data_IF_882602222971
#
_entry.id   IF_882602222971
#
_cell.length_a   1.000
_cell.length_b   1.000
_cell.length_c   1.000
_cell.angle_alpha   90.00
_cell.angle_beta   90.00
_cell.angle_gamma   90.00
#
_symmetry.space_group_name_H-M   'P 1'
#
loop_
_entity.id
_entity.type
_entity.pdbx_description
1 polymer ?
#
# COMPACT_ATOMS: atom_id res chain seq x y z
N UNK A 1 16.90 3.57 -20.21
CA UNK A 1 15.41 3.87 -20.56
C UNK A 1 15.17 3.92 -18.84
N UNK A 2 14.74 5.13 -18.50
CA UNK A 2 13.48 5.23 -16.97
C UNK A 2 12.33 4.76 -17.82
N UNK A 3 12.19 4.07 -16.45
CA UNK A 3 10.08 3.21 -16.60
C UNK A 3 9.70 4.39 -15.75
N UNK A 4 8.55 4.53 -16.32
CA UNK A 4 7.81 5.62 -16.05
C UNK A 4 7.21 5.42 -14.68
N UNK A 5 7.13 4.11 -14.43
CA UNK A 5 6.68 3.31 -13.09
C UNK A 5 7.56 3.63 -11.87
N UNK A 6 9.11 3.98 -12.05
CA UNK A 6 10.06 3.69 -11.21
C UNK A 6 9.62 4.83 -10.36
N UNK A 7 9.21 5.80 -10.41
CA UNK A 7 9.30 7.11 -9.51
C UNK A 7 7.58 6.94 -8.96
N UNK A 8 6.95 5.40 -9.18
CA UNK A 8 5.81 6.01 -8.70
C UNK A 8 5.52 4.52 -7.86
N UNK A 9 4.26 4.31 -6.60
CA UNK A 9 4.09 3.73 -5.68
C UNK A 9 3.72 2.82 -5.93
N UNK A 10 3.46 1.49 -5.49
CA UNK A 10 2.33 0.83 -5.80
C UNK A 10 1.01 0.68 -5.73
N UNK A 11 0.29 1.47 -5.01
CA UNK A 11 -0.70 1.99 -4.59
C UNK A 11 -1.01 2.81 -5.56
N UNK A 12 -0.19 3.98 -6.43
CA UNK A 12 -0.53 5.19 -7.39
C UNK A 12 -1.00 4.24 -8.98
N UNK A 13 -0.10 3.27 -9.07
CA UNK A 13 0.02 1.72 -9.94
C UNK A 13 -1.54 1.43 -10.09
N UNK A 14 -1.97 1.16 -8.59
CA UNK A 14 -3.34 -0.03 -8.27
C UNK A 14 -4.31 1.46 -8.47
N UNK A 15 -4.23 2.37 -7.92
CA UNK A 15 -5.07 3.60 -8.63
C UNK A 15 -5.29 3.88 -9.99
N UNK A 16 -4.23 3.94 -10.86
CA UNK A 16 -4.42 4.26 -12.42
C UNK A 16 -4.72 2.46 -12.88
N UNK A 17 -4.86 1.57 -12.52
CA UNK A 17 -5.32 0.53 -13.39
C UNK A 17 -6.74 0.11 -12.69
N UNK A 18 -6.99 0.32 -11.40
CA UNK A 18 -8.70 0.58 -11.18
C UNK A 18 -8.96 1.55 -11.96
N UNK A 19 -8.95 3.01 -12.25
CA UNK A 19 -9.25 4.24 -12.91
C UNK A 19 -9.68 3.54 -14.31
N UNK A 20 -8.91 2.55 -14.89
CA UNK A 20 -8.75 2.25 -16.20
C UNK A 20 -9.90 1.14 -16.22
N UNK A 21 -10.08 0.24 -15.26
CA UNK A 21 -10.59 -1.38 -15.55
C UNK A 21 -12.53 -1.28 -15.11
N UNK A 22 -12.47 0.05 -13.73
CA UNK A 22 -13.70 0.23 -13.31
C UNK A 22 -14.58 -0.76 -12.79
N UNK A 23 -13.70 -1.70 -12.58
CA UNK A 23 -14.60 -3.27 -12.10
C UNK A 23 -13.92 -3.64 -10.74
N UNK A 24 -14.93 -3.53 -9.66
CA UNK A 24 -13.96 -4.05 -8.35
C UNK A 24 -13.35 -5.52 -8.63
N UNK A 25 -12.24 -5.67 -7.74
CA UNK A 25 -11.31 -6.66 -7.69
C UNK A 25 -10.87 -7.44 -6.79
N UNK A 26 -10.25 -8.54 -6.85
CA UNK A 26 -9.59 -9.26 -5.41
C UNK A 26 -8.39 -8.43 -5.03
N UNK A 27 -7.78 -8.20 -3.76
CA UNK A 27 -6.91 -7.62 -3.59
C UNK A 27 -5.44 -8.26 -4.63
N UNK A 28 -5.06 -9.93 -4.69
CA UNK A 28 -4.54 -10.52 -5.10
C UNK A 28 -3.96 -10.56 -6.30
N UNK A 29 -5.62 -10.20 -7.05
CA UNK A 29 -5.50 -9.32 -8.87
C UNK A 29 -4.70 -8.17 -8.86
N UNK A 30 -5.45 -7.50 -8.03
CA UNK A 30 -4.86 -6.31 -8.31
C UNK A 30 -3.08 -6.02 -7.91
N UNK A 31 -2.62 -6.32 -7.03
CA UNK A 31 -1.18 -6.89 -6.71
C UNK A 31 -0.40 -7.35 -7.73
N UNK A 32 -0.85 -8.47 -8.15
CA UNK A 32 -0.39 -9.10 -9.49
C UNK A 32 -0.48 -8.35 -10.44
N UNK A 33 -1.55 -7.50 -11.27
CA UNK A 33 -1.41 -6.63 -12.24
C UNK A 33 -0.39 -5.28 -12.05
N UNK A 34 -0.12 -4.80 -11.01
CA UNK A 34 0.69 -3.77 -10.44
C UNK A 34 1.79 -4.57 -10.23
N UNK A 35 2.84 -5.86 -10.23
CA UNK A 35 3.54 -5.99 -10.36
C UNK A 35 3.98 -6.37 -11.46
N UNK A 36 2.91 -6.69 -12.59
CA UNK A 36 3.20 -7.11 -14.12
C UNK A 36 3.19 -5.95 -14.59
N UNK A 37 3.05 -4.43 -14.36
CA UNK A 37 3.18 -2.99 -14.86
C UNK A 37 4.41 -2.77 -14.45
N UNK A 38 5.17 -3.01 -12.82
CA UNK A 38 6.10 -2.23 -12.60
C UNK A 38 7.12 -3.55 -13.31
N UNK A 39 7.13 -4.79 -13.49
CA UNK A 39 8.38 -5.37 -14.29
C UNK A 39 8.80 -5.98 -12.82
N UNK A 40 7.80 -6.42 -11.60
CA UNK A 40 8.47 -6.92 -10.39
C UNK A 40 8.18 -8.39 -10.86
N UNK A 41 9.32 -9.49 -10.01
CA UNK A 41 8.98 -10.44 -9.98
C UNK A 41 8.27 -10.91 -8.90
N UNK A 42 8.26 -11.97 -8.56
CA UNK A 42 6.85 -13.02 -8.10
C UNK A 42 7.58 -12.73 -6.33
N UNK A 43 8.63 -12.82 -6.17
CA UNK A 43 9.47 -12.63 -5.38
C UNK A 43 9.27 -11.41 -4.47
N UNK A 44 9.66 -10.54 -5.65
CA UNK A 44 9.68 -9.17 -5.18
C UNK A 44 8.30 -8.28 -4.37
N UNK A 45 7.19 -9.23 -5.36
CA UNK A 45 6.04 -9.11 -5.43
C UNK A 45 5.46 -9.34 -3.68
N UNK A 46 5.86 -10.35 -3.21
CA UNK A 46 6.31 -11.20 -1.92
C UNK A 46 5.94 -10.49 -0.62
N UNK A 47 7.62 -9.76 -0.84
CA UNK A 47 8.19 -8.78 -0.09
C UNK A 47 7.41 -7.55 -0.06
N UNK A 48 7.17 -6.82 -0.82
CA UNK A 48 6.34 -5.68 -0.65
C UNK A 48 4.84 -6.10 -0.38
N UNK A 49 4.23 -7.02 -0.75
CA UNK A 49 2.81 -7.78 -0.48
C UNK A 49 2.60 -7.18 0.96
N UNK A 50 2.68 -7.43 2.01
CA UNK A 50 2.27 -7.07 3.23
C UNK A 50 2.40 -5.35 3.45
N UNK A 51 3.36 -4.68 2.80
CA UNK A 51 3.44 -3.23 2.91
C UNK A 51 2.19 -2.44 1.89
N UNK A 52 1.91 -3.13 1.18
CA UNK A 52 0.92 -2.64 -0.49
C UNK A 52 -0.05 -3.01 0.25
N UNK A 53 -0.64 -3.96 1.23
CA UNK A 53 -1.98 -4.15 1.74
C UNK A 53 -2.04 -3.36 2.76
N UNK A 54 -1.31 -3.16 3.96
CA UNK A 54 -1.30 -1.61 4.65
C UNK A 54 -1.44 -0.62 4.04
N UNK A 55 -0.87 0.01 2.77
CA UNK A 55 -0.85 1.07 1.93
C UNK A 55 -2.36 1.19 1.33
N UNK A 56 -2.52 0.51 0.93
CA UNK A 56 -3.82 -0.13 0.70
C UNK A 56 -5.01 0.11 1.73
N UNK A 57 -5.31 -0.19 2.81
CA UNK A 57 -6.04 -0.37 3.61
C UNK A 57 -5.93 1.39 4.46
N UNK A 58 -5.08 1.90 4.55
CA UNK A 58 -4.43 3.17 5.18
C UNK A 58 -4.98 4.54 4.49
N UNK A 59 -4.56 3.76 2.73
CA UNK A 59 -5.09 5.06 1.62
C UNK A 59 -5.85 5.91 1.62
N UNK A 60 -6.91 5.07 2.44
CA UNK A 60 -8.82 5.51 2.11
C UNK A 60 -8.85 5.89 0.91
N UNK A 61 -8.29 5.25 -0.12
CA UNK A 61 -8.66 5.58 -1.64
C UNK A 61 -9.17 4.68 -2.46
N UNK A 62 -9.25 3.32 -1.63
CA UNK A 62 -10.10 2.52 -1.55
C UNK A 62 -11.11 1.96 -0.99
N UNK A 63 -11.99 1.18 -1.16
CA UNK A 63 -13.29 0.65 -0.19
C UNK A 63 -13.01 -0.84 -0.48
N UNK A 64 -13.26 -1.76 0.37
CA UNK A 64 -13.75 -2.89 0.24
C UNK A 64 -15.43 -3.02 -0.04
N UNK A 65 -16.01 -3.28 -0.99
CA UNK A 65 -16.91 -3.26 -1.43
C UNK A 65 -17.48 -4.81 -1.00
N UNK A 66 -16.77 -5.85 -0.85
CA UNK A 66 -17.44 -7.27 -0.62
C UNK A 66 -16.19 -8.16 -0.46
N UNK A 67 -16.05 -8.63 0.90
CA UNK A 67 -15.62 -9.89 1.02
C UNK A 67 -13.96 -9.36 0.74
N UNK A 68 -13.17 -9.74 -0.31
CA UNK A 68 -12.11 -9.61 -0.74
C UNK A 68 -11.87 -8.64 -1.62
N UNK A 69 -13.18 -7.97 -2.57
CA UNK A 69 -13.50 -7.38 -3.07
C UNK A 69 -12.89 -5.80 -2.81
N UNK A 70 -11.81 -4.98 -3.72
CA UNK A 70 -11.66 -3.92 -3.57
C UNK A 70 -12.48 -3.02 -5.06
N UNK A 71 -12.25 -1.33 -4.87
CA UNK A 71 -12.48 -0.50 -5.85
C UNK A 71 -12.54 0.48 -4.88
N UNK A 72 -12.28 1.31 -5.95
CA UNK A 72 -12.26 2.99 -5.87
C UNK A 72 -13.10 3.59 -5.03
N UNK A 73 -12.96 4.62 -3.55
CA UNK A 73 -13.97 5.37 -2.94
C UNK A 73 -14.65 6.14 -3.46
N UNK A 74 -14.28 6.96 -4.29
CA UNK A 74 -14.51 7.45 -5.74
C UNK A 74 -15.57 7.15 -6.60
N UNK A 75 -15.64 5.69 -6.75
CA UNK A 75 -17.16 5.45 -7.79
C UNK A 75 -17.92 4.85 -6.45
N UNK A 76 -18.02 4.90 -5.81
CA UNK A 76 -19.05 3.95 -4.54
C UNK A 76 -19.72 4.98 -3.87
N UNK A 77 -21.20 4.89 -3.57
CA UNK A 77 -22.00 5.61 -3.07
C UNK A 77 -21.10 5.84 -1.56
N UNK A 78 -21.75 7.35 -0.90
CA UNK A 78 -21.65 6.79 0.55
C UNK A 78 -22.33 5.88 1.23
N UNK A 79 -22.81 5.57 0.91
CA UNK A 79 -23.80 4.65 1.79
C UNK A 79 -22.53 3.03 1.70
N UNK A 80 -22.36 3.03 0.70
CA UNK A 80 -21.19 1.56 0.70
C UNK A 80 -20.38 1.90 1.56
N UNK A 81 -19.95 2.88 1.66
CA UNK A 81 -18.33 2.58 2.31
C UNK A 81 -18.67 3.42 4.41
N UNK A 82 -19.55 3.84 4.30
CA UNK A 82 -20.31 3.84 5.72
C UNK A 82 -20.25 2.83 6.75
N UNK A 83 -20.61 2.17 6.50
CA UNK A 83 -20.98 0.59 7.08
C UNK A 83 -19.68 -0.15 6.92
N UNK A 84 -18.39 0.45 6.29
CA UNK A 84 -17.33 -0.47 6.53
C UNK A 84 -16.84 -0.06 8.28
N UNK A 85 -17.15 1.20 8.34
CA UNK A 85 -16.66 1.40 9.90
C UNK A 85 -17.30 0.89 11.05
N UNK A 86 -18.13 0.45 10.63
CA UNK A 86 -19.33 -0.04 11.56
C UNK A 86 -18.26 -1.78 12.12
N UNK A 87 -17.70 -1.64 12.96
CA UNK A 87 -16.48 -2.51 13.38
C UNK A 87 -18.09 -3.22 14.19
N UNK A 88 -18.33 -4.71 13.63
CA UNK A 88 -18.88 -5.64 14.07
C UNK A 88 -17.61 -6.28 15.13
N UNK A 89 -18.00 -6.20 16.72
CA UNK A 89 -17.24 -6.88 17.77
C UNK A 89 -17.20 -8.45 17.91
N UNK A 90 -17.62 -8.78 16.28
CA UNK A 90 -17.85 -10.67 16.16
C UNK A 90 -16.97 -11.15 15.50
N UNK A 91 -15.46 -11.17 16.61
CA UNK A 91 -14.44 -11.83 15.90
C UNK A 91 -14.55 -13.15 15.32
N UNK A 92 -14.31 -12.89 13.98
CA UNK A 92 -14.20 -13.82 12.70
C UNK A 92 -12.57 -14.24 12.78
N UNK A 93 -12.50 -15.16 13.44
CA UNK A 93 -11.03 -15.45 13.32
C UNK A 93 -10.99 -16.70 11.68
N UNK A 94 -10.54 -15.81 10.75
CA UNK A 94 -10.39 -16.18 9.21
C UNK A 94 -8.76 -16.93 9.21
N UNK A 95 -8.90 -18.41 9.34
CA UNK A 95 -7.62 -19.43 9.06
C UNK A 95 -7.66 -19.52 7.66
N UNK A 96 -6.52 -18.43 7.52
CA UNK A 96 -5.82 -18.32 6.28
C UNK A 96 -4.98 -19.36 5.83
N UNK A 97 -5.74 -20.69 5.41
CA UNK A 97 -5.04 -21.72 4.72
C UNK A 97 -4.09 -21.20 3.35
N UNK A 98 -2.94 -21.34 3.99
CA UNK A 98 -1.58 -21.11 3.27
C UNK A 98 -1.33 -22.57 2.70
N UNK A 99 -1.94 -22.87 1.68
CA UNK A 99 -1.30 -24.10 0.98
C UNK A 99 0.11 -23.75 0.33
N UNK A 100 0.98 -24.50 1.66
CA UNK A 100 2.45 -24.81 1.68
C UNK A 100 2.63 -26.07 0.45
N UNK A 101 2.42 -25.97 -0.92
CA UNK A 101 3.09 -26.56 -1.72
C UNK A 101 3.88 -26.08 -2.78
N UNK A 102 4.83 -25.23 -2.34
CA UNK A 102 6.03 -25.36 -3.20
C UNK A 102 7.67 -24.70 -2.80
N UNK A 103 7.85 -24.72 -1.30
CA UNK A 103 8.89 -24.38 -0.58
C UNK A 103 10.21 -25.49 -1.13
N UNK A 104 11.20 -25.82 -2.32
CA UNK A 104 11.88 -26.49 -2.37
C UNK A 104 12.94 -25.73 -1.58
N UNK A 105 13.48 -25.90 -0.82
CA UNK A 105 14.25 -25.65 0.33
C UNK A 105 15.65 -24.93 -0.65
N UNK A 106 15.91 -23.33 -0.50
CA UNK A 106 17.34 -22.81 -0.06
C UNK A 106 17.98 -21.67 0.84
N UNK A 107 18.91 -22.52 1.46
CA UNK A 107 19.66 -21.80 2.24
C UNK A 107 19.91 -19.98 2.36
N UNK A 108 18.69 -19.57 3.60
CA UNK A 108 18.87 -18.42 4.49
C UNK A 108 20.08 -17.79 4.26
N UNK A 109 21.47 -17.23 3.60
CA UNK A 109 22.62 -16.79 4.00
C UNK A 109 21.91 -15.45 4.54
N UNK A 110 22.45 -14.96 5.90
CA UNK A 110 22.39 -13.67 6.50
C UNK A 110 23.66 -12.71 6.00
N UNK A 111 23.10 -12.22 5.70
CA UNK A 111 24.28 -10.53 5.34
C UNK A 111 23.56 -9.52 4.99
N UNK A 112 23.69 -8.40 5.23
CA UNK A 112 24.76 -7.99 6.19
C UNK A 112 24.21 -6.60 6.30
N UNK A 113 24.68 -5.92 7.75
CA UNK A 113 24.48 -4.42 8.40
C UNK A 113 24.95 -3.59 7.66
N UNK A 114 24.39 -2.56 6.94
CA UNK A 114 25.03 -1.26 6.34
C UNK A 114 24.52 -0.14 6.91
N UNK A 115 25.09 0.59 8.18
CA UNK A 115 25.08 1.75 8.66
C UNK A 115 24.18 2.75 8.05
N UNK A 116 23.37 3.30 8.64
CA UNK A 116 22.79 4.97 8.79
C UNK A 116 23.56 5.98 9.30
N UNK A 117 24.01 6.49 8.11
CA UNK A 117 24.76 7.50 8.13
C UNK A 117 24.40 8.47 8.39
N UNK A 118 24.26 9.56 9.35
CA UNK A 118 24.17 10.39 10.13
C UNK A 118 23.92 11.72 9.63
N UNK A 119 23.13 11.57 8.78
CA UNK A 119 22.65 13.05 8.01
C UNK A 119 21.93 14.50 8.94
N UNK A 120 22.90 15.17 9.80
CA UNK A 120 23.04 16.41 10.05
C UNK A 120 21.75 17.03 10.30
N UNK A 121 20.98 17.34 10.42
CA UNK A 121 19.88 18.15 10.64
C UNK A 121 20.26 19.41 10.65
N UNK A 122 20.12 20.45 9.87
CA UNK A 122 20.00 21.75 9.57
C UNK A 122 19.60 22.26 10.77
N UNK A 123 20.29 22.91 11.84
CA UNK A 123 19.91 24.34 12.62
C UNK A 123 18.89 25.40 12.10
N UNK A 124 17.80 25.15 12.35
CA UNK A 124 16.89 26.17 12.04
C UNK A 124 17.72 27.56 13.17
N UNK A 125 17.99 28.36 11.88
CA UNK A 125 18.26 29.89 12.97
C UNK A 125 16.76 30.55 13.11
N UNK A 126 16.79 30.74 14.95
CA UNK A 126 15.99 31.30 15.40
C UNK A 126 15.70 32.48 14.87
N UNK A 127 14.27 33.36 13.95
CA UNK A 127 13.54 33.96 13.08
C UNK A 127 13.20 34.60 14.31
N UNK A 128 14.13 35.74 14.68
CA UNK A 128 13.68 37.02 15.69
C UNK A 128 12.11 36.89 15.55
N UNK A 129 11.28 37.43 17.21
CA UNK A 129 10.32 38.06 17.00
C UNK A 129 10.07 39.23 16.64
N UNK A 130 9.79 39.92 15.32
CA UNK A 130 9.04 41.43 15.41
C UNK A 130 7.56 41.19 15.55
N UNK A 131 7.25 42.22 16.76
CA UNK A 131 6.43 42.65 17.09
C UNK A 131 6.05 43.82 15.93
N UNK A 132 4.63 42.82 15.81
CA UNK A 132 3.41 43.89 14.60
C UNK A 132 2.28 44.75 15.97
N UNK A 133 2.29 45.46 16.36
CA UNK A 133 0.92 46.17 17.45
C UNK A 133 0.59 46.75 16.05
N UNK A 134 -1.07 46.19 16.68
CA UNK A 134 -2.32 46.87 16.28
C UNK A 134 -2.87 47.54 14.76
N UNK A 135 -3.97 46.72 14.25
CA UNK A 135 -4.95 47.28 13.12
C UNK A 135 -6.22 46.35 13.24
#
# INVERSE_FOLDING_TARGET
MTNKYDNKSMLEIAEELMLRKKTPQSFRKIAQEVSEIMGLSEEELKKRLTRFYADLTLSGKFVNVSGDKWDLKSRQKFEVYENQFVYDDEEEEEDYDYDEEDLDGEELEEDDEEDLDDEELPEYDDFETDDVEDL
#
